data_IF_670984760732
#
_entry.id   IF_670984760732
#
_cell.length_a   1.000
_cell.length_b   1.000
_cell.length_c   1.000
_cell.angle_alpha   90.00
_cell.angle_beta   90.00
_cell.angle_gamma   90.00
#
_symmetry.space_group_name_H-M   'P 1'
#
loop_
_entity.id
_entity.type
_entity.pdbx_description
1 polymer ?
#
# COMPACT_ATOMS: atom_id res chain seq x y z
N UNK A 1 -20.45 -11.91 -18.61
CA UNK A 1 -19.54 -10.61 -17.64
C UNK A 1 -20.33 -10.11 -16.72
N UNK A 2 -19.76 -10.58 -15.42
CA UNK A 2 -20.26 -9.59 -14.23
C UNK A 2 -20.22 -7.92 -15.20
N UNK A 3 -21.44 -7.41 -14.75
CA UNK A 3 -21.47 -5.80 -15.33
C UNK A 3 -20.58 -4.59 -14.90
N UNK A 4 -20.04 -5.34 -13.21
CA UNK A 4 -18.84 -4.45 -12.38
C UNK A 4 -17.98 -4.88 -13.16
N UNK A 5 -17.26 -5.43 -13.58
CA UNK A 5 -16.24 -5.85 -14.57
C UNK A 5 -15.80 -5.03 -15.94
N UNK A 6 -16.55 -5.06 -16.60
CA UNK A 6 -16.83 -3.84 -17.88
C UNK A 6 -15.97 -2.97 -18.04
N UNK A 7 -16.18 -2.02 -17.05
CA UNK A 7 -15.37 -0.29 -17.09
C UNK A 7 -13.57 -0.96 -16.64
N UNK A 8 -13.63 -1.97 -16.28
CA UNK A 8 -11.84 -1.79 -16.01
C UNK A 8 -11.58 -2.51 -17.14
N UNK A 9 -12.18 -3.80 -17.20
CA UNK A 9 -11.40 -4.50 -18.51
C UNK A 9 -10.46 -3.92 -19.84
N UNK A 10 -11.19 -3.20 -20.69
CA UNK A 10 -10.36 -2.30 -21.26
C UNK A 10 -9.03 -1.50 -20.78
N UNK A 11 -9.15 -0.65 -19.45
CA UNK A 11 -7.85 -0.35 -19.41
C UNK A 11 -6.66 -1.88 -18.69
N UNK A 12 -7.35 -2.91 -18.71
CA UNK A 12 -6.50 -4.25 -18.19
C UNK A 12 -6.05 -4.43 -19.46
N UNK A 13 -6.56 -4.73 -20.50
CA UNK A 13 -6.30 -4.39 -21.97
C UNK A 13 -5.49 -4.01 -22.57
N UNK A 14 -5.57 -2.69 -22.42
CA UNK A 14 -4.47 -1.94 -22.84
C UNK A 14 -2.97 -2.29 -22.34
N UNK A 15 -3.09 -2.07 -20.90
CA UNK A 15 -2.01 -2.61 -20.16
C UNK A 15 -1.33 -3.93 -21.38
N UNK A 16 -1.88 -4.74 -20.93
CA UNK A 16 -1.61 -6.32 -21.64
C UNK A 16 -1.41 -5.73 -23.32
N UNK A 17 -1.88 -5.00 -24.40
CA UNK A 17 -1.29 -4.69 -25.39
C UNK A 17 0.00 -3.74 -24.95
N UNK A 18 -0.04 -2.73 -24.63
CA UNK A 18 1.32 -2.05 -24.65
C UNK A 18 2.60 -2.57 -23.67
N UNK A 19 2.50 -3.97 -23.36
CA UNK A 19 3.42 -4.83 -22.61
C UNK A 19 3.87 -5.37 -23.35
N UNK A 20 2.48 -6.28 -24.47
CA UNK A 20 2.99 -7.07 -25.67
C UNK A 20 4.24 -6.07 -26.72
N UNK A 21 3.95 -4.96 -27.02
CA UNK A 21 4.49 -3.97 -27.49
C UNK A 21 6.13 -3.42 -27.08
N UNK A 22 6.14 -3.69 -26.02
CA UNK A 22 7.15 -2.99 -24.96
C UNK A 22 8.20 -3.62 -25.54
N UNK A 23 9.78 -3.27 -25.94
CA UNK A 23 10.73 -3.88 -26.13
C UNK A 23 11.70 -4.52 -24.93
N UNK A 24 11.06 -4.11 -23.62
CA UNK A 24 11.21 -5.10 -22.37
C UNK A 24 10.33 -6.42 -22.40
N UNK A 25 9.58 -6.68 -23.26
CA UNK A 25 8.62 -7.86 -23.24
C UNK A 25 9.12 -9.34 -22.57
N UNK A 26 10.14 -9.97 -23.36
CA UNK A 26 11.02 -10.92 -23.11
C UNK A 26 11.56 -10.97 -22.30
N UNK A 27 12.36 -9.50 -21.26
CA UNK A 27 13.42 -9.33 -20.03
C UNK A 27 12.23 -9.41 -18.81
N UNK A 28 10.82 -8.94 -19.19
CA UNK A 28 9.88 -8.98 -17.95
C UNK A 28 9.62 -10.72 -18.14
N UNK A 29 9.22 -11.35 -18.76
CA UNK A 29 8.53 -12.64 -18.76
C UNK A 29 9.83 -13.36 -18.31
N UNK A 30 10.75 -13.19 -18.36
CA UNK A 30 11.98 -13.73 -17.64
C UNK A 30 12.12 -13.32 -16.40
N UNK A 31 11.91 -12.39 -16.00
CA UNK A 31 12.00 -11.75 -14.73
C UNK A 31 10.86 -12.25 -14.15
N UNK A 32 9.25 -12.81 -14.57
CA UNK A 32 8.74 -12.99 -13.54
C UNK A 32 8.54 -14.31 -13.66
N UNK A 33 8.84 -15.18 -14.79
CA UNK A 33 8.47 -16.90 -15.12
C UNK A 33 9.64 -17.85 -15.32
N UNK A 34 11.23 -17.28 -15.05
CA UNK A 34 12.20 -17.64 -15.40
C UNK A 34 12.41 -17.78 -16.62
N UNK A 35 13.87 -18.67 -16.76
CA UNK A 35 14.50 -18.95 -18.25
C UNK A 35 13.65 -19.53 -19.02
N UNK A 36 13.04 -20.51 -18.15
CA UNK A 36 12.61 -22.33 -19.11
C UNK A 36 11.37 -22.39 -19.61
N UNK A 37 10.65 -21.14 -19.92
CA UNK A 37 8.82 -21.41 -19.87
C UNK A 37 9.14 -21.50 -21.42
N UNK A 38 7.79 -22.46 -22.18
CA UNK A 38 7.94 -22.03 -23.84
C UNK A 38 7.84 -20.99 -24.47
N UNK A 39 8.81 -20.51 -25.29
CA UNK A 39 9.05 -19.41 -25.91
C UNK A 39 7.90 -19.52 -27.13
N UNK A 40 7.43 -20.33 -27.45
CA UNK A 40 6.40 -20.70 -28.68
C UNK A 40 5.67 -20.61 -28.19
N UNK A 41 4.77 -20.63 -26.91
CA UNK A 41 3.80 -20.08 -26.14
C UNK A 41 3.35 -19.29 -25.78
N UNK A 42 4.83 -18.58 -25.28
CA UNK A 42 5.39 -17.12 -25.27
C UNK A 42 4.94 -15.92 -26.27
N UNK A 43 5.34 -16.65 -27.38
CA UNK A 43 5.26 -15.38 -28.69
C UNK A 43 3.84 -15.85 -29.25
N UNK A 44 3.24 -16.56 -29.36
CA UNK A 44 1.29 -16.89 -29.53
C UNK A 44 0.64 -16.02 -28.77
N UNK A 45 1.00 -16.13 -27.51
CA UNK A 45 0.33 -14.87 -26.51
C UNK A 45 0.22 -13.78 -26.42
N UNK A 46 1.85 -13.38 -27.26
CA UNK A 46 1.94 -11.97 -27.75
C UNK A 46 1.62 -11.02 -29.05
N UNK A 47 1.69 -11.98 -29.99
CA UNK A 47 1.07 -11.61 -30.80
C UNK A 47 -0.67 -11.80 -31.01
N UNK A 48 -1.29 -12.38 -30.33
CA UNK A 48 -2.46 -12.43 -30.06
C UNK A 48 -3.03 -11.07 -28.94
N UNK A 49 -2.32 -10.93 -28.15
CA UNK A 49 -1.78 -9.00 -27.28
C UNK A 49 -1.82 -7.54 -28.14
N UNK A 50 -0.84 -8.01 -29.11
CA UNK A 50 -0.43 -6.55 -29.96
C UNK A 50 -1.25 -7.19 -30.91
N UNK A 51 -2.59 -8.18 -31.56
CA UNK A 51 -3.76 -7.56 -32.53
C UNK A 51 -5.09 -7.69 -31.47
N UNK A 52 -5.10 -6.98 -30.67
CA UNK A 52 -5.54 -7.03 -29.28
C UNK A 52 -6.66 -8.30 -29.18
N UNK A 53 -6.41 -9.13 -29.29
CA UNK A 53 -7.21 -10.14 -29.04
C UNK A 53 -7.02 -10.68 -27.58
N UNK A 54 -7.59 -10.81 -26.86
CA UNK A 54 -7.70 -11.39 -25.14
C UNK A 54 -8.53 -12.53 -25.18
N UNK A 55 -8.98 -13.23 -25.98
CA UNK A 55 -10.25 -14.46 -26.42
C UNK A 55 -10.23 -15.68 -25.49
N UNK A 56 -8.27 -15.95 -25.57
CA UNK A 56 -7.35 -16.73 -23.81
C UNK A 56 -7.51 -16.56 -22.98
N UNK A 57 -8.05 -15.61 -22.81
CA UNK A 57 -7.98 -14.68 -21.44
C UNK A 57 -8.89 -15.70 -20.42
N UNK A 58 -9.04 -16.53 -19.13
CA UNK A 58 -9.59 -16.77 -18.50
C UNK A 58 -11.00 -16.11 -17.96
N UNK A 59 -12.09 -17.19 -18.16
CA UNK A 59 -13.46 -16.36 -17.19
C UNK A 59 -12.84 -15.66 -15.61
N UNK A 60 -13.69 -14.49 -16.41
CA UNK A 60 -13.64 -13.90 -14.83
C UNK A 60 -15.29 -13.98 -13.65
N UNK A 61 -14.85 -14.68 -12.44
CA UNK A 61 -15.64 -14.58 -11.28
C UNK A 61 -15.59 -13.50 -10.15
N UNK A 62 -17.06 -12.73 -10.04
CA UNK A 62 -16.84 -12.31 -8.72
C UNK A 62 -17.29 -13.05 -7.87
N UNK A 63 -16.88 -13.38 -6.88
CA UNK A 63 -17.14 -13.82 -5.43
C UNK A 63 -16.79 -13.72 -4.30
N UNK A 64 -17.55 -13.75 -3.06
CA UNK A 64 -16.93 -13.55 -1.71
C UNK A 64 -15.91 -15.11 -1.63
N UNK A 65 -14.93 -14.75 -1.37
CA UNK A 65 -13.95 -15.47 -1.53
C UNK A 65 -13.35 -15.87 0.24
N UNK A 66 -14.41 -15.63 1.32
CA UNK A 66 -14.29 -16.36 2.60
C UNK A 66 -13.67 -15.68 3.81
N UNK A 67 -12.34 -15.16 3.24
CA UNK A 67 -11.47 -14.04 4.23
C UNK A 67 -11.37 -12.65 3.70
N UNK A 68 -11.20 -11.85 4.66
CA UNK A 68 -10.89 -10.68 4.90
C UNK A 68 -9.14 -10.53 4.42
N UNK A 69 -8.86 -10.20 2.98
CA UNK A 69 -7.39 -9.85 2.62
C UNK A 69 -7.67 -10.96 1.33
N UNK A 70 -7.66 -11.48 1.01
CA UNK A 70 -7.94 -12.20 -0.46
C UNK A 70 -9.06 -11.19 -1.40
N UNK A 71 -8.32 -10.69 -2.35
CA UNK A 71 -8.76 -9.97 -3.47
C UNK A 71 -9.01 -10.60 -4.57
N UNK A 72 -8.27 -11.49 -5.11
CA UNK A 72 -8.01 -12.25 -6.01
C UNK A 72 -7.64 -13.58 -6.17
N UNK A 73 -8.07 -14.63 -6.44
CA UNK A 73 -7.40 -15.87 -6.99
C UNK A 73 -7.74 -16.42 -8.29
N UNK A 74 -6.58 -17.51 -8.87
CA UNK A 74 -6.46 -18.07 -9.74
C UNK A 74 -6.25 -19.36 -9.69
N UNK A 75 -7.34 -20.55 -10.45
CA UNK A 75 -7.17 -21.54 -10.45
C UNK A 75 -6.76 -22.13 -11.82
N UNK A 76 -5.83 -22.91 -11.80
CA UNK A 76 -5.43 -23.86 -13.04
C UNK A 76 -6.21 -24.86 -13.08
N UNK A 77 -6.60 -25.33 -12.28
CA UNK A 77 -7.80 -26.94 -12.53
C UNK A 77 -8.93 -26.31 -12.76
N UNK A 78 -9.36 -25.15 -12.96
CA UNK A 78 -11.01 -24.72 -13.61
C UNK A 78 -10.88 -23.69 -14.57
N UNK A 79 -9.39 -23.54 -14.86
CA UNK A 79 -8.82 -22.02 -15.50
C UNK A 79 -10.05 -20.82 -15.61
N UNK A 80 -9.55 -20.16 -14.29
CA UNK A 80 -10.69 -19.33 -13.66
C UNK A 80 -10.06 -18.71 -13.09
N UNK A 81 -10.15 -16.98 -13.20
CA UNK A 81 -10.21 -15.97 -12.20
C UNK A 81 -11.22 -15.84 -11.29
N UNK A 82 -11.27 -15.68 -9.90
CA UNK A 82 -12.02 -15.22 -9.32
C UNK A 82 -11.37 -13.59 -8.37
N UNK A 83 -12.80 -13.06 -8.12
CA UNK A 83 -12.27 -11.51 -7.95
C UNK A 83 -13.26 -11.29 -6.31
N UNK A 84 -12.74 -10.78 -5.67
CA UNK A 84 -13.17 -10.76 -4.28
C UNK A 84 -14.53 -9.65 -4.64
N UNK A 85 -15.62 -9.76 -4.08
CA UNK A 85 -16.77 -8.81 -3.49
C UNK A 85 -16.44 -7.21 -3.12
N UNK A 86 -15.38 -7.72 -2.04
CA UNK A 86 -15.13 -6.48 -1.42
C UNK A 86 -14.02 -5.75 -2.22
N UNK A 87 -13.66 -5.91 -3.06
CA UNK A 87 -12.48 -5.34 -3.98
C UNK A 87 -13.52 -4.71 -4.56
N UNK A 88 -14.92 -4.95 -5.69
CA UNK A 88 -15.72 -4.81 -6.31
C UNK A 88 -16.22 -3.26 -5.75
N UNK A 89 -16.36 -3.43 -4.34
CA UNK A 89 -17.44 -2.34 -3.82
C UNK A 89 -16.66 -1.14 -3.35
N UNK A 90 -14.90 -1.54 -3.36
CA UNK A 90 -14.03 -0.58 -2.79
C UNK A 90 -14.42 0.30 -3.76
N UNK A 91 -14.81 0.14 -5.19
CA UNK A 91 -14.27 1.17 -6.02
C UNK A 91 -13.19 1.33 -6.22
N UNK A 92 -12.25 1.04 -5.98
CA UNK A 92 -10.47 1.04 -6.46
C UNK A 92 -10.26 0.64 -7.40
N UNK A 93 -10.26 1.35 -8.71
CA UNK A 93 -9.94 0.53 -9.53
C UNK A 93 -8.73 0.46 -9.80
N UNK A 94 -7.58 0.80 -9.54
CA UNK A 94 -6.41 1.33 -9.61
C UNK A 94 -5.81 -0.20 -8.99
N UNK A 95 -6.00 -0.59 -7.69
CA UNK A 95 -6.10 -1.94 -6.93
C UNK A 95 -6.58 -3.08 -7.41
N UNK A 96 -8.11 -2.95 -8.09
CA UNK A 96 -8.71 -4.18 -9.19
C UNK A 96 -7.81 -4.63 -10.23
N UNK A 97 -7.31 -2.88 -10.65
CA UNK A 97 -6.30 -3.48 -12.11
C UNK A 97 -5.16 -4.28 -11.80
N UNK A 98 -4.23 -4.36 -10.75
CA UNK A 98 -3.45 -4.87 -10.04
C UNK A 98 -3.74 -6.22 -10.02
N UNK A 99 -4.84 -6.64 -9.28
CA UNK A 99 -4.68 -7.84 -8.96
C UNK A 99 -5.40 -8.27 -10.06
N UNK A 100 -5.96 -7.43 -11.22
CA UNK A 100 -6.19 -8.55 -12.28
C UNK A 100 -5.20 -8.81 -13.14
N UNK A 101 -4.48 -7.59 -13.23
CA UNK A 101 -3.23 -8.37 -13.60
C UNK A 101 -2.46 -9.29 -13.45
N UNK A 102 -2.08 -9.25 -12.21
CA UNK A 102 -1.51 -10.58 -11.59
C UNK A 102 -2.42 -12.04 -11.62
N UNK A 103 -3.41 -12.29 -11.41
CA UNK A 103 -4.13 -13.22 -11.63
C UNK A 103 -4.53 -13.86 -13.02
N UNK A 104 -3.86 -12.32 -13.77
CA UNK A 104 -3.57 -12.63 -15.64
C UNK A 104 -2.41 -13.63 -15.25
N UNK A 105 -1.56 -13.22 -14.54
CA UNK A 105 0.04 -13.77 -14.45
C UNK A 105 0.29 -14.73 -14.46
N UNK A 106 -0.69 -15.71 -13.46
CA UNK A 106 -0.85 -16.59 -12.74
C UNK A 106 -1.00 -17.45 -13.83
N UNK A 107 -2.74 -16.92 -14.58
CA UNK A 107 -2.51 -17.71 -15.55
C UNK A 107 -1.83 -18.11 -16.56
N UNK A 108 -0.83 -17.08 -17.21
CA UNK A 108 -0.13 -17.16 -18.34
C UNK A 108 1.16 -18.24 -17.80
N UNK A 109 1.60 -18.45 -16.47
CA UNK A 109 2.48 -19.11 -15.93
C UNK A 109 1.90 -20.59 -16.43
N UNK A 110 0.93 -21.11 -15.94
CA UNK A 110 0.45 -22.26 -16.15
C UNK A 110 0.34 -22.59 -17.60
N UNK A 111 -0.26 -21.49 -18.77
CA UNK A 111 0.29 -21.92 -19.66
C UNK A 111 1.13 -22.20 -20.56
N UNK A 112 2.26 -21.28 -19.96
CA UNK A 112 3.68 -21.64 -20.83
C UNK A 112 5.07 -22.27 -19.90
N UNK A 113 4.86 -22.65 -18.63
CA UNK A 113 5.57 -23.02 -17.67
C UNK A 113 5.20 -24.81 -17.52
N UNK A 114 5.65 -25.79 -17.48
CA UNK A 114 5.32 -27.52 -16.97
C UNK A 114 4.82 -27.40 -15.70
N UNK A 115 5.33 -26.67 -15.20
CA UNK A 115 5.52 -26.82 -13.68
C UNK A 115 5.38 -25.38 -12.82
N UNK A 116 4.84 -25.10 -11.73
CA UNK A 116 4.30 -23.91 -11.58
C UNK A 116 5.63 -22.83 -11.02
N UNK A 117 5.92 -21.58 -11.57
CA UNK A 117 6.79 -20.77 -10.74
C UNK A 117 6.60 -20.49 -9.52
N UNK A 118 7.84 -21.21 -8.85
CA UNK A 118 8.15 -20.52 -7.39
C UNK A 118 7.74 -19.05 -7.02
N UNK A 119 7.23 -19.04 -5.81
CA UNK A 119 6.90 -17.62 -5.31
C UNK A 119 5.63 -16.91 -5.94
N UNK A 120 5.56 -15.63 -6.01
CA UNK A 120 4.19 -15.22 -6.68
C UNK A 120 4.54 -14.35 -7.88
N UNK A 121 4.78 -15.46 -8.93
CA UNK A 121 4.94 -14.61 -10.75
C UNK A 121 3.83 -13.72 -10.60
N UNK A 122 2.65 -14.39 -10.42
CA UNK A 122 1.71 -13.42 -10.36
C UNK A 122 1.62 -12.23 -10.88
N UNK A 123 2.21 -11.18 -8.79
CA UNK A 123 2.27 -10.14 -8.45
C UNK A 123 3.87 -9.56 -9.38
N UNK A 124 4.86 -10.48 -9.97
CA UNK A 124 5.98 -9.96 -10.07
C UNK A 124 5.98 -9.70 -11.97
N UNK A 125 4.82 -10.15 -12.41
CA UNK A 125 4.10 -9.95 -13.50
C UNK A 125 3.21 -8.78 -14.01
N UNK A 126 2.29 -8.65 -12.61
CA UNK A 126 1.50 -7.21 -12.51
C UNK A 126 2.22 -5.75 -12.41
N UNK A 127 3.31 -6.41 -11.73
CA UNK A 127 3.90 -5.21 -11.47
C UNK A 127 4.56 -4.27 -12.21
N UNK A 128 5.36 -5.59 -13.36
CA UNK A 128 6.27 -5.09 -14.32
C UNK A 128 5.37 -4.76 -15.56
N UNK A 129 3.72 -5.56 -15.60
CA UNK A 129 3.35 -4.85 -16.57
C UNK A 129 2.73 -3.34 -16.82
N UNK A 130 2.56 -2.74 -15.12
CA UNK A 130 2.07 -1.75 -14.60
C UNK A 130 3.35 -0.95 -14.62
N UNK A 131 4.51 -1.23 -15.43
CA UNK A 131 5.82 -0.53 -15.41
C UNK A 131 6.74 0.00 -13.89
N UNK A 132 5.97 -0.96 -12.90
CA UNK A 132 7.04 -0.85 -11.38
C UNK A 132 8.29 -1.15 -11.64
N UNK A 133 9.40 -0.36 -11.26
CA UNK A 133 10.87 -0.64 -11.11
C UNK A 133 10.70 -1.04 -9.76
N UNK A 134 11.46 -2.47 -9.84
CA UNK A 134 11.35 -3.31 -8.02
C UNK A 134 13.21 -3.28 -8.15
N UNK A 135 13.02 -3.41 -6.95
CA UNK A 135 14.98 -3.51 -6.85
C UNK A 135 15.12 -5.11 -7.03
N UNK A 136 16.09 -5.52 -6.63
CA UNK A 136 16.84 -6.77 -6.87
C UNK A 136 15.83 -7.55 -5.54
N UNK A 137 15.96 -6.76 -4.14
CA UNK A 137 15.74 -7.42 -3.50
C UNK A 137 14.66 -7.51 -3.09
N UNK A 138 13.19 -6.59 -3.92
CA UNK A 138 11.70 -6.74 -3.96
C UNK A 138 11.94 -7.70 -5.24
N UNK A 139 12.21 -8.09 -6.24
CA UNK A 139 12.28 -9.12 -6.92
C UNK A 139 12.14 -10.88 -6.15
N UNK A 140 13.78 -10.49 -5.68
CA UNK A 140 14.13 -11.74 -4.55
C UNK A 140 12.98 -11.97 -3.76
N UNK A 141 12.22 -11.42 -3.25
CA UNK A 141 11.36 -10.92 -2.12
C UNK A 141 9.82 -11.65 -2.79
N UNK A 142 9.57 -10.82 -3.62
CA UNK A 142 8.32 -11.97 -4.48
C UNK A 142 8.62 -13.20 -4.70
N UNK A 143 9.49 -13.87 -5.23
CA UNK A 143 10.10 -14.86 -5.32
C UNK A 143 9.89 -15.65 -4.04
N UNK A 144 10.03 -15.44 -2.95
CA UNK A 144 9.51 -16.34 -2.17
C UNK A 144 8.05 -16.30 -1.35
N UNK A 145 7.24 -15.45 -1.92
CA UNK A 145 5.68 -15.33 -1.45
C UNK A 145 5.37 -16.63 -2.10
N UNK A 146 4.83 -17.49 -1.09
CA UNK A 146 4.03 -18.73 -1.43
C UNK A 146 2.44 -18.52 -1.40
N UNK A 147 1.81 -17.72 -2.46
CA UNK A 147 0.52 -17.71 -2.02
C UNK A 147 -0.68 -18.79 -2.77
N UNK A 148 0.19 -19.93 -2.90
CA UNK A 148 -0.89 -21.50 -2.99
C UNK A 148 -1.99 -21.37 -1.57
N UNK A 149 -3.10 -21.29 -2.15
CA UNK A 149 -4.01 -21.46 -1.20
C UNK A 149 -5.33 -22.54 -1.42
N UNK A 150 -6.21 -22.45 -1.06
CA UNK A 150 -7.61 -23.28 -0.97
C UNK A 150 -8.66 -22.68 -0.85
N UNK A 151 -9.83 -22.17 -1.80
CA UNK A 151 -10.63 -21.47 -1.20
C UNK A 151 -11.85 -22.67 -1.89
N UNK A 152 -12.99 -21.93 -0.66
CA UNK A 152 -14.45 -22.89 -1.34
C UNK A 152 -15.18 -22.17 -2.47
N UNK A 153 -15.23 -22.63 -3.56
CA UNK A 153 -16.21 -22.30 -4.55
C UNK A 153 -17.69 -23.51 -4.28
N UNK A 154 -18.83 -23.21 -4.33
CA UNK A 154 -20.11 -23.59 -3.89
C UNK A 154 -19.90 -24.90 -3.63
N UNK A 155 -19.20 -24.97 -2.45
CA UNK A 155 -19.16 -25.98 -1.75
C UNK A 155 -17.79 -27.04 -1.75
N UNK A 156 -16.81 -26.96 -2.69
CA UNK A 156 -16.08 -27.33 -3.13
C UNK A 156 -14.96 -26.93 -3.06
N UNK A 157 -14.01 -27.12 -2.69
CA UNK A 157 -12.38 -27.13 -2.43
C UNK A 157 -11.62 -26.96 -3.84
N UNK A 158 -11.34 -25.71 -4.04
CA UNK A 158 -10.38 -25.22 -5.48
C UNK A 158 -8.98 -24.68 -4.66
N UNK A 159 -7.99 -25.59 -5.75
CA UNK A 159 -6.41 -25.05 -4.91
C UNK A 159 -6.25 -23.52 -6.25
N UNK A 160 -5.96 -22.67 -5.30
CA UNK A 160 -5.44 -21.39 -6.22
C UNK A 160 -4.52 -20.69 -5.98
N UNK A 161 -3.80 -19.71 -6.62
CA UNK A 161 -3.03 -18.73 -6.48
C UNK A 161 -3.71 -17.59 -6.14
N UNK A 162 -3.35 -16.89 -4.97
CA UNK A 162 -4.26 -15.76 -4.47
C UNK A 162 -3.16 -14.36 -4.22
N UNK A 163 -4.01 -13.04 -4.89
CA UNK A 163 -3.60 -11.83 -4.99
C UNK A 163 -4.45 -11.67 -3.27
N UNK A 164 -3.10 -11.13 -2.56
CA UNK A 164 -3.12 -11.14 -1.10
C UNK A 164 -2.76 -9.09 -1.18
N UNK A 165 -3.58 -8.24 -0.56
CA UNK A 165 -3.40 -6.86 -1.01
C UNK A 165 -3.62 -6.38 0.77
N UNK A 166 -2.45 -5.98 1.21
CA UNK A 166 -2.92 -5.25 2.56
C UNK A 166 -3.66 -4.40 2.43
N UNK A 167 -5.23 -3.48 3.41
CA UNK A 167 -6.17 -2.85 3.48
C UNK A 167 -4.76 -1.76 4.67
N UNK A 168 -4.78 -0.90 4.64
CA UNK A 168 -4.16 -0.01 5.42
C UNK A 168 -4.94 1.55 6.15
N UNK A 169 -4.38 1.65 7.35
CA UNK A 169 -5.42 3.13 7.89
C UNK A 169 -4.43 3.26 8.66
N UNK A 170 -4.75 4.56 8.97
CA UNK A 170 -4.12 5.27 9.96
C UNK A 170 -5.27 6.18 10.97
N UNK A 171 -4.07 6.37 12.04
CA UNK A 171 -4.48 7.28 13.12
C UNK A 171 -3.44 8.26 13.97
N UNK A 172 -3.65 9.41 14.54
CA UNK A 172 -2.83 10.00 15.45
C UNK A 172 -2.76 9.36 16.59
N UNK A 173 -1.58 9.22 17.42
CA UNK A 173 -1.17 8.65 18.36
C UNK A 173 -0.62 9.81 19.07
N UNK A 174 0.77 9.91 19.55
CA UNK A 174 1.21 11.31 19.96
C UNK A 174 1.79 12.39 19.44
N UNK A 175 0.75 13.63 20.05
CA UNK A 175 0.99 14.78 19.60
C UNK A 175 2.18 15.75 19.08
N UNK A 176 2.64 16.36 18.45
CA UNK A 176 4.19 16.69 18.31
C UNK A 176 3.84 17.55 19.66
N UNK A 177 4.56 18.29 20.13
CA UNK A 177 5.81 19.34 20.68
C UNK A 177 7.01 19.99 19.92
N UNK A 178 6.69 21.30 19.85
CA UNK A 178 7.70 22.12 19.87
C UNK A 178 9.31 21.79 20.97
N UNK A 179 10.47 21.47 20.07
CA UNK A 179 11.79 21.63 20.49
C UNK A 179 11.21 19.96 21.86
N UNK A 180 10.78 19.65 21.57
CA UNK A 180 10.03 17.94 22.58
C UNK A 180 9.23 16.94 22.10
N UNK A 181 8.61 16.76 22.50
CA UNK A 181 7.73 15.28 22.17
C UNK A 181 7.58 15.19 20.58
N UNK A 182 8.67 13.94 19.89
CA UNK A 182 7.68 13.75 18.68
C UNK A 182 6.30 13.45 18.28
N UNK A 183 6.01 13.98 17.89
CA UNK A 183 4.59 13.19 16.80
C UNK A 183 4.86 11.80 16.32
N UNK A 184 3.48 11.21 16.46
CA UNK A 184 3.21 9.62 15.29
C UNK A 184 1.92 9.98 15.47
N UNK A 185 1.92 9.50 13.52
CA UNK A 185 1.01 8.89 12.80
C UNK A 185 1.21 7.12 13.19
N UNK A 186 0.30 6.47 13.67
CA UNK A 186 0.06 4.86 13.42
C UNK A 186 -0.51 4.40 12.35
N UNK A 187 0.23 3.79 10.90
CA UNK A 187 -0.29 2.96 10.07
C UNK A 187 -0.04 1.30 10.58
N UNK A 188 -1.96 0.78 10.12
CA UNK A 188 -1.90 -0.20 10.82
C UNK A 188 -2.28 -1.20 9.66
N UNK A 189 -2.00 -2.42 9.42
CA UNK A 189 -2.05 -3.11 7.90
C UNK A 189 -3.03 -4.52 8.56
N UNK A 190 -3.72 -4.99 7.77
CA UNK A 190 -4.72 -6.46 8.48
C UNK A 190 -3.85 -7.40 7.90
N UNK A 191 -3.03 -7.53 7.45
CA UNK A 191 -2.00 -8.45 7.23
C UNK A 191 -0.65 -7.90 6.78
N UNK A 192 0.12 -8.35 7.07
CA UNK A 192 1.51 -7.86 6.90
C UNK A 192 1.89 -7.57 5.73
N UNK A 193 2.69 -6.13 5.61
CA UNK A 193 3.38 -5.79 4.30
C UNK A 193 3.86 -7.34 3.22
N UNK A 194 3.52 -7.15 2.44
CA UNK A 194 4.73 -8.28 1.42
C UNK A 194 5.86 -8.08 1.63
N UNK A 195 7.09 -8.99 0.97
CA UNK A 195 7.87 -8.91 0.48
C UNK A 195 8.53 -8.00 -0.17
N UNK A 196 9.48 -7.38 0.46
CA UNK A 196 10.06 -6.14 -0.55
C UNK A 196 9.27 -4.59 0.59
N UNK A 197 8.08 -5.04 0.84
CA UNK A 197 7.48 -4.17 1.60
C UNK A 197 6.49 -3.02 0.79
N UNK A 198 5.46 -1.68 0.85
CA UNK A 198 4.91 -1.49 0.59
C UNK A 198 4.68 0.52 0.22
N UNK A 199 5.32 0.73 -0.73
CA UNK A 199 5.07 2.46 -0.77
C UNK A 199 3.96 3.04 -0.47
N UNK A 200 3.43 3.78 0.48
CA UNK A 200 2.12 4.08 0.83
C UNK A 200 2.24 5.28 0.14
N UNK A 201 1.39 5.97 -0.58
CA UNK A 201 1.30 7.38 -1.14
C UNK A 201 0.75 8.47 0.01
N UNK A 202 0.78 9.58 0.03
CA UNK A 202 -0.31 10.25 0.94
C UNK A 202 0.20 12.00 0.43
N UNK A 203 -0.63 12.82 1.10
CA UNK A 203 -0.72 13.91 1.09
C UNK A 203 -0.70 14.65 2.60
N UNK A 204 -0.59 16.30 2.72
CA UNK A 204 -0.68 17.24 3.78
C UNK A 204 -1.85 17.79 3.65
N UNK A 205 -2.91 18.10 2.58
CA UNK A 205 -3.65 18.82 2.07
C UNK A 205 -4.94 18.78 3.31
N UNK A 206 -5.57 20.04 3.04
CA UNK A 206 -5.88 20.88 4.67
C UNK A 206 -4.92 20.59 6.15
N UNK A 207 -3.78 20.44 5.93
CA UNK A 207 -2.70 21.23 7.19
C UNK A 207 -2.87 22.47 7.02
N UNK A 208 -2.63 22.75 8.61
CA UNK A 208 -2.91 24.99 8.59
C UNK A 208 -0.86 25.20 8.68
N UNK A 209 -0.45 24.07 9.34
CA UNK A 209 0.89 23.75 9.34
C UNK A 209 1.60 23.42 8.52
N UNK A 210 2.93 23.79 7.61
CA UNK A 210 3.37 23.80 6.46
C UNK A 210 5.01 22.92 6.64
N UNK A 211 5.33 21.69 5.98
CA UNK A 211 6.32 21.01 5.72
C UNK A 211 7.72 21.97 4.66
N UNK A 212 8.66 21.90 4.86
CA UNK A 212 9.20 22.05 6.11
C UNK A 212 9.33 23.03 7.22
N UNK A 213 8.57 24.07 6.93
CA UNK A 213 8.39 25.95 7.62
C UNK A 213 8.20 24.84 9.08
N UNK A 214 7.13 24.55 9.42
CA UNK A 214 6.69 24.32 10.94
C UNK A 214 6.41 22.48 11.48
N UNK A 215 7.30 22.24 10.02
CA UNK A 215 7.11 20.42 10.96
C UNK A 215 8.27 19.51 9.43
N UNK A 216 8.55 18.72 10.39
CA UNK A 216 9.05 17.65 9.31
C UNK A 216 8.24 16.21 9.28
N UNK A 217 8.45 15.15 8.29
CA UNK A 217 8.30 13.96 8.48
C UNK A 217 9.22 13.26 8.29
N UNK A 218 9.17 11.98 9.45
CA UNK A 218 10.49 11.22 9.54
C UNK A 218 9.99 9.63 9.17
N UNK A 219 11.11 9.00 8.83
CA UNK A 219 10.62 7.36 9.43
C UNK A 219 10.65 7.21 10.63
N UNK A 220 9.32 6.45 10.87
CA UNK A 220 9.73 5.89 12.64
C UNK A 220 9.60 4.44 12.39
N UNK A 221 8.97 4.06 13.38
CA UNK A 221 8.93 2.08 13.27
C UNK A 221 8.22 1.57 11.95
N UNK A 222 9.42 0.77 11.69
CA UNK A 222 9.17 0.00 10.56
C UNK A 222 8.51 1.05 8.96
N UNK A 223 8.83 2.02 8.92
CA UNK A 223 9.13 2.88 8.13
C UNK A 223 10.97 2.98 7.70
N UNK A 224 10.99 2.74 5.92
CA UNK A 224 12.43 2.59 5.60
C UNK A 224 12.67 3.74 4.55
N UNK A 225 11.95 4.51 3.99
CA UNK A 225 11.76 5.67 3.62
C UNK A 225 10.71 6.50 3.76
N UNK A 226 11.23 7.73 4.01
CA UNK A 226 10.10 8.82 3.52
C UNK A 226 10.54 10.23 2.58
N UNK A 227 9.50 10.32 1.58
CA UNK A 227 9.79 11.17 0.52
C UNK A 227 8.60 12.76 0.99
N UNK A 228 8.30 13.61 0.12
CA UNK A 228 7.31 14.83 -0.23
C UNK A 228 5.66 13.92 0.11
N UNK A 229 5.83 12.76 -0.62
CA UNK A 229 4.74 12.46 -0.52
C UNK A 229 4.64 11.01 -1.11
N UNK A 230 5.33 10.08 -0.25
CA UNK A 230 5.10 8.77 0.08
C UNK A 230 6.75 8.46 1.44
N UNK A 231 5.87 7.09 2.17
CA UNK A 231 6.58 6.22 2.83
C UNK A 231 6.69 5.28 2.54
N UNK A 232 7.99 4.21 2.65
CA UNK A 232 7.67 3.35 2.54
C UNK A 232 7.85 1.95 4.05
N UNK A 233 6.69 1.04 3.67
CA UNK A 233 6.40 0.48 5.36
C UNK A 233 7.05 -0.76 4.79
N UNK A 234 8.46 -1.36 6.04
CA UNK A 234 8.70 -2.54 5.75
C UNK A 234 8.27 -3.85 5.83
N UNK A 235 9.11 -4.57 5.01
CA UNK A 235 7.98 -6.05 4.89
C UNK A 235 8.14 -6.76 6.05
N UNK A 236 7.14 -7.24 6.04
CA UNK A 236 6.54 -8.01 7.07
C UNK A 236 5.84 -7.34 8.29
N UNK A 237 5.63 -6.40 7.78
CA UNK A 237 5.54 -5.28 9.16
C UNK A 237 3.85 -4.97 8.74
N UNK A 238 2.73 -5.37 10.19
CA UNK A 238 1.50 -5.06 10.05
C UNK A 238 1.27 -3.60 11.02
N UNK A 239 2.07 -3.22 11.09
CA UNK A 239 2.26 -1.58 11.65
C UNK A 239 3.06 -0.96 11.83
N UNK A 240 3.05 0.38 11.01
CA UNK A 240 4.58 2.21 11.17
C UNK A 240 3.94 2.96 11.59
N UNK A 241 4.82 3.64 11.73
CA UNK A 241 4.92 4.57 12.73
C UNK A 241 5.66 6.07 11.06
N UNK A 242 4.70 7.29 11.48
CA UNK A 242 5.58 7.95 10.54
C UNK A 242 5.42 9.24 11.67
N UNK A 243 6.47 9.86 11.77
CA UNK A 243 7.02 10.80 12.91
C UNK A 243 6.51 12.04 12.08
N UNK A 244 6.12 13.15 12.98
CA UNK A 244 6.39 14.46 13.30
C UNK A 244 7.23 14.89 14.13
N UNK A 245 7.89 16.00 13.37
CA UNK A 245 8.72 16.76 14.17
C UNK A 245 8.77 18.21 13.97
N UNK A 246 7.95 18.66 15.26
CA UNK A 246 7.72 20.07 15.16
C UNK A 246 9.32 20.97 15.37
N UNK A 247 9.07 21.79 14.51
CA UNK A 247 10.79 22.89 14.74
C UNK A 247 9.88 23.67 15.23
N UNK A 248 11.19 23.79 16.34
CA UNK A 248 11.31 25.14 16.99
C UNK A 248 11.85 25.83 16.43
N UNK A 249 10.94 27.22 15.76
CA UNK A 249 11.71 28.41 16.26
C UNK A 249 11.02 29.78 17.08
N UNK A 250 11.61 30.88 16.65
CA UNK A 250 11.43 31.96 17.26
C UNK A 250 10.32 32.87 16.91
N UNK A 251 9.33 32.41 16.31
CA UNK A 251 8.58 32.90 15.52
C UNK A 251 7.22 32.89 16.70
N UNK A 252 6.21 33.43 16.21
CA UNK A 252 5.13 33.18 17.68
C UNK A 252 4.45 32.48 16.88
N UNK A 253 4.16 31.05 17.16
CA UNK A 253 2.72 30.43 16.67
C UNK A 253 1.46 30.44 16.88
N UNK A 254 0.49 29.90 15.90
CA UNK A 254 -0.65 30.05 15.65
C UNK A 254 -1.04 28.57 16.23
N UNK A 255 -1.98 28.63 16.41
CA UNK A 255 -2.27 27.03 16.80
C UNK A 255 -2.67 26.54 15.11
N UNK A 256 -1.80 25.24 15.05
CA UNK A 256 -1.56 24.97 14.00
C UNK A 256 -1.90 23.19 13.95
N UNK A 257 -2.40 22.89 12.72
CA UNK A 257 -2.74 21.12 12.68
C UNK A 257 -2.12 21.05 11.43
N UNK A 258 -0.96 19.59 11.64
CA UNK A 258 -0.72 18.92 10.79
C UNK A 258 -1.94 17.41 10.05
N UNK A 259 -1.87 17.48 9.15
CA UNK A 259 -2.69 16.29 8.47
C UNK A 259 -2.14 15.47 7.98
N UNK A 260 -2.39 13.84 7.31
CA UNK A 260 -2.01 12.90 6.95
C UNK A 260 -3.27 12.39 5.87
N UNK A 261 -3.15 12.08 4.56
CA UNK A 261 -4.46 11.90 4.12
C UNK A 261 -3.71 10.83 3.26
N UNK A 262 -3.80 9.45 3.68
CA UNK A 262 -3.37 8.46 2.60
C UNK A 262 -4.23 8.75 1.62
N UNK A 263 -3.29 8.10 0.81
CA UNK A 263 -3.99 8.62 -0.96
C UNK A 263 -3.75 6.79 -1.89
N UNK A 264 -4.81 6.60 -2.82
CA UNK A 264 -4.23 5.28 -3.60
C UNK A 264 -3.24 5.01 -4.10
N UNK A 265 -2.28 3.87 -4.05
CA UNK A 265 -1.41 3.78 -4.68
C UNK A 265 -1.08 1.96 -5.05
N UNK A 266 -0.30 1.37 -5.32
CA UNK A 266 -0.25 0.04 -5.36
C UNK A 266 0.12 -0.52 -4.44
N UNK A 267 -0.29 -2.20 -4.51
CA UNK A 267 -0.07 -3.10 -3.81
C UNK A 267 -0.60 -2.71 -1.92
N UNK A 268 -1.49 -1.90 -2.17
CA UNK A 268 -2.42 -1.69 -1.09
C UNK A 268 -4.11 -0.97 -1.08
N UNK A 269 -5.11 -1.38 0.09
CA UNK A 269 -6.50 -0.97 -0.24
C UNK A 269 -6.48 0.39 1.03
N UNK A 270 -7.20 1.35 0.84
CA UNK A 270 -7.72 2.36 1.80
C UNK A 270 -8.47 2.02 2.55
N UNK A 271 -8.18 1.87 3.63
CA UNK A 271 -9.56 1.32 5.18
C UNK A 271 -10.41 2.41 5.12
N UNK A 272 -11.13 2.23 6.18
CA UNK A 272 -12.56 3.67 6.55
C UNK A 272 -11.64 4.44 6.88
N UNK A 273 -10.53 4.65 7.89
CA UNK A 273 -9.93 5.63 8.44
C UNK A 273 -8.63 5.46 7.40
N UNK A 274 -8.87 6.72 6.34
CA UNK A 274 -7.22 7.19 5.46
C UNK A 274 -6.87 8.50 5.85
N UNK A 275 -7.56 8.95 6.86
CA UNK A 275 -7.12 10.26 7.27
C UNK A 275 -6.88 10.34 8.39
N UNK A 276 -5.87 10.89 9.20
CA UNK A 276 -5.88 11.43 10.17
C UNK A 276 -5.35 12.99 10.64
N UNK A 277 -5.55 13.57 12.08
CA UNK A 277 -5.18 15.33 12.51
C UNK A 277 -4.45 14.87 13.97
N UNK A 278 -4.13 15.42 14.32
CA UNK A 278 -3.74 15.81 15.29
C UNK A 278 -4.65 16.54 16.10
N UNK A 279 -4.59 16.76 17.24
CA UNK A 279 -5.64 17.62 18.06
C UNK A 279 -4.70 18.89 18.21
N UNK A 280 -5.57 19.69 18.06
CA UNK A 280 -5.38 21.41 18.32
C UNK A 280 -4.47 21.57 19.71
N UNK A 281 -3.56 22.56 19.64
CA UNK A 281 -3.27 22.65 20.95
C UNK A 281 -4.35 23.60 22.07
N UNK A 282 -4.25 23.26 23.12
CA UNK A 282 -5.37 23.77 24.32
C UNK A 282 -4.68 25.09 25.05
N UNK A 283 -4.79 25.84 24.12
CA UNK A 283 -4.33 27.48 25.03
C UNK A 283 -5.03 27.84 25.99
N UNK A 284 -4.36 28.66 27.16
CA UNK A 284 -4.56 28.80 28.45
C UNK A 284 -4.18 30.39 28.44
N UNK A 285 -5.12 31.51 28.21
CA UNK A 285 -5.55 32.68 28.24
C UNK A 285 -4.73 33.41 29.89
N UNK A 286 -3.46 33.66 29.59
CA UNK A 286 -2.87 34.31 30.94
C UNK A 286 -2.69 36.07 31.21
N UNK A 287 -3.49 36.35 30.35
CA UNK A 287 -3.53 37.87 29.93
C UNK A 287 -2.00 38.87 30.27
N UNK A 288 -2.10 40.40 30.03
CA UNK A 288 -1.14 40.92 29.59
C UNK A 288 -0.17 41.27 30.52
N UNK A 289 -0.02 40.79 31.83
CA UNK A 289 1.19 41.28 32.47
C UNK A 289 1.00 39.91 33.55
N UNK A 290 1.18 38.18 33.14
CA UNK A 290 1.22 37.45 34.33
C UNK A 290 2.27 37.96 35.23
N UNK A 291 2.46 37.91 36.79
CA UNK A 291 3.84 37.61 36.98
C UNK A 291 4.27 36.25 37.25
N UNK A 292 3.13 35.12 37.04
CA UNK A 292 3.47 34.28 38.04
C UNK A 292 2.69 32.73 36.68
N UNK A 293 3.25 32.02 36.29
CA UNK A 293 2.23 30.72 35.70
C UNK A 293 3.12 29.29 36.41
N UNK A 294 2.25 28.71 37.24
CA UNK A 294 2.97 27.33 37.73
C UNK A 294 2.02 26.55 36.81
N UNK A 295 2.98 25.69 36.74
CA UNK A 295 2.34 24.31 36.04
C UNK A 295 2.78 23.23 37.15
N UNK A 296 1.83 22.05 36.90
CA UNK A 296 1.87 21.06 37.67
C UNK A 296 2.71 19.92 37.19
N UNK A 297 3.04 18.89 37.70
CA UNK A 297 4.22 17.44 37.57
C UNK A 297 3.07 16.75 36.48
N UNK A 298 4.29 16.49 34.96
CA UNK A 298 3.23 15.97 34.11
C UNK A 298 3.28 14.37 34.22
N UNK A 299 4.13 14.00 34.99
CA UNK A 299 4.69 12.99 35.17
C UNK A 299 4.32 11.75 36.35
N UNK A 300 3.95 12.63 37.23
CA UNK A 300 3.54 11.55 38.15
C UNK A 300 4.38 11.36 39.50
N UNK A 301 5.87 11.39 39.15
CA UNK A 301 6.81 10.95 40.06
C UNK A 301 6.81 11.74 41.13
N UNK A 302 7.11 11.35 42.33
CA UNK A 302 7.12 12.39 43.50
C UNK A 302 8.22 13.90 43.42
N UNK A 303 9.30 13.65 42.61
CA UNK A 303 10.55 14.58 42.59
C UNK A 303 10.01 15.92 42.39
N UNK A 304 9.58 16.93 42.88
CA UNK A 304 9.08 18.26 42.79
C UNK A 304 10.63 18.92 42.16
N UNK A 305 10.44 19.39 40.89
CA UNK A 305 11.06 20.54 40.40
C UNK A 305 10.32 21.64 40.04
N UNK A 306 9.99 22.67 41.06
CA UNK A 306 9.36 23.42 41.01
C UNK A 306 10.62 24.66 40.31
N UNK A 307 10.69 24.85 39.28
CA UNK A 307 11.26 25.97 38.61
C UNK A 307 10.57 27.17 38.80
N UNK A 308 10.74 28.28 39.30
CA UNK A 308 10.32 29.61 39.36
C UNK A 308 11.20 30.01 38.37
N UNK A 309 10.56 30.05 37.27
CA UNK A 309 10.87 30.96 35.77
C UNK A 309 10.61 32.12 36.59
N UNK A 310 11.22 33.00 37.52
CA UNK A 310 11.21 34.74 37.67
C UNK A 310 11.66 35.29 36.40
N UNK A 311 11.29 36.27 36.49
CA UNK A 311 10.58 37.17 34.64
C UNK A 311 10.81 36.62 33.79
N UNK A 312 9.61 37.10 32.83
CA UNK A 312 9.75 37.07 31.30
C UNK A 312 9.49 38.66 30.98
N UNK A 313 10.18 39.40 30.89
CA UNK A 313 10.02 40.73 30.81
C UNK A 313 8.75 41.25 29.31
#
# INVERSE_FOLDING_TARGET
MNSSLLPILPAVYDSLFNFAESDGFWANLETAFGTSYDVVKATQLRQQWQSRDFSQLPPITVKNLGNSGIFGAYSSSTNRIYISQALIDSGDATTLKAVLLEEIGHFIDAQINSSDTPGDEGQLFSALVRGEVLTEEQIAAIRGENDAATITVDGQAVSVEMASIPKITIAPSTNPVEGGTVGTFIITLDTPAPTGGIVVNFNTTGSTATNIADYSLTAGTNITAVTANTFTIAAGATTATLNVVAVFDAVRDRNETVKVNLTSGGGYILGANSRASFNTATNFSVGNRPYSVTVGDFNGGASQFCQNINTIQ
#
